data_IF_181841506386
#
_entry.id   IF_181841506386
#
_cell.length_a   1.000
_cell.length_b   1.000
_cell.length_c   1.000
_cell.angle_alpha   90.00
_cell.angle_beta   90.00
_cell.angle_gamma   90.00
#
_symmetry.space_group_name_H-M   'P 1'
#
loop_
_entity.id
_entity.type
_entity.pdbx_description
1 polymer ?
#
# COMPACT_ATOMS: atom_id res chain seq x y z
N UNK A 1 -9.55 14.52 -6.55
CA UNK A 1 -8.33 13.72 -6.15
C UNK A 1 -8.97 12.78 -7.11
N UNK A 2 -7.59 12.15 -7.65
CA UNK A 2 -7.28 10.90 -8.67
C UNK A 2 -7.45 9.99 -7.12
N UNK A 3 -7.85 8.64 -7.06
CA UNK A 3 -8.06 7.38 -6.13
C UNK A 3 -7.73 6.11 -6.78
N UNK A 4 -6.30 5.62 -6.36
CA UNK A 4 -6.27 3.86 -7.12
C UNK A 4 -6.19 3.07 -5.99
N UNK A 5 -6.43 1.72 -6.61
CA UNK A 5 -6.26 0.92 -5.64
C UNK A 5 -4.75 0.15 -6.51
N UNK A 6 -3.41 -0.50 -5.80
CA UNK A 6 -2.46 -0.65 -6.05
C UNK A 6 -2.78 -1.83 -5.15
N UNK A 7 -2.38 -3.32 -5.94
CA UNK A 7 -2.28 -4.34 -5.71
C UNK A 7 -2.04 -5.54 -6.41
N UNK A 8 -1.09 -6.90 -5.40
CA UNK A 8 -0.79 -8.03 -6.25
C UNK A 8 -1.82 -8.40 -6.62
N UNK A 9 -3.49 -8.15 -6.40
CA UNK A 9 -4.40 -9.66 -6.65
C UNK A 9 -5.14 -8.98 -7.73
N UNK A 10 -5.05 -9.80 -8.96
CA UNK A 10 -6.09 -10.02 -10.22
C UNK A 10 -7.22 -9.59 -10.04
N UNK A 11 -7.45 -8.09 -10.66
CA UNK A 11 -9.18 -8.22 -10.61
C UNK A 11 -10.35 -8.82 -10.80
N UNK A 12 -9.67 -9.11 -12.11
CA UNK A 12 -10.34 -10.56 -12.92
C UNK A 12 -10.75 -11.46 -11.92
N UNK A 13 -10.48 -12.00 -11.19
CA UNK A 13 -10.86 -13.35 -9.68
C UNK A 13 -11.29 -12.60 -8.55
N UNK A 14 -12.13 -11.53 -8.73
CA UNK A 14 -13.09 -10.94 -7.50
C UNK A 14 -14.67 -11.31 -7.91
N UNK A 15 -15.40 -11.26 -7.03
CA UNK A 15 -16.87 -11.56 -7.41
C UNK A 15 -17.35 -10.32 -7.45
N UNK A 16 -18.49 -10.27 -7.78
CA UNK A 16 -19.37 -9.34 -7.70
C UNK A 16 -19.60 -7.80 -6.52
N UNK A 17 -19.18 -8.89 -5.58
CA UNK A 17 -19.09 -7.84 -4.33
C UNK A 17 -17.50 -7.16 -4.64
N UNK A 18 -17.02 -7.89 -5.07
CA UNK A 18 -15.51 -7.32 -4.73
C UNK A 18 -14.16 -8.13 -4.01
N UNK A 19 -14.85 -9.35 -3.63
CA UNK A 19 -14.66 -10.10 -2.36
C UNK A 19 -13.03 -10.61 -3.80
N UNK A 20 -12.14 -10.79 -3.18
CA UNK A 20 -10.77 -12.09 -3.89
C UNK A 20 -10.77 -13.19 -3.54
N UNK A 21 -10.96 -14.16 -4.62
CA UNK A 21 -11.82 -15.65 -4.70
C UNK A 21 -10.81 -16.61 -4.40
N UNK A 22 -9.27 -16.45 -5.11
CA UNK A 22 -8.16 -17.37 -5.50
C UNK A 22 -7.57 -17.17 -3.36
N UNK A 23 -6.93 -18.15 -3.27
CA UNK A 23 -6.22 -18.90 -2.27
C UNK A 23 -4.64 -18.09 -2.69
N UNK A 24 -4.54 -17.34 -1.61
CA UNK A 24 -3.22 -16.46 -1.76
C UNK A 24 -3.06 -16.29 -0.56
N UNK A 25 -1.53 -15.53 -0.03
CA UNK A 25 -0.99 -14.94 1.18
C UNK A 25 -1.39 -13.60 1.61
N UNK A 26 -1.74 -13.40 2.54
CA UNK A 26 -2.53 -11.96 3.21
C UNK A 26 -1.92 -11.24 4.13
N UNK A 27 -0.45 -11.89 4.72
CA UNK A 27 0.22 -11.49 6.03
C UNK A 27 1.75 -11.70 5.47
N UNK A 28 2.58 -10.91 6.39
CA UNK A 28 3.94 -10.91 6.20
C UNK A 28 4.32 -12.45 6.96
N UNK A 29 3.83 -12.67 7.87
CA UNK A 29 4.02 -13.86 8.93
C UNK A 29 3.46 -15.50 7.82
N UNK A 30 2.86 -15.08 6.94
CA UNK A 30 2.37 -15.95 5.94
C UNK A 30 3.83 -16.95 4.69
N UNK A 31 4.91 -16.01 5.26
CA UNK A 31 6.56 -16.71 4.61
C UNK A 31 6.28 -18.42 4.99
N UNK A 32 6.95 -19.10 4.19
CA UNK A 32 6.89 -20.96 4.63
C UNK A 32 5.47 -21.29 4.51
N UNK A 33 4.52 -20.93 4.44
CA UNK A 33 2.84 -21.41 3.88
C UNK A 33 2.81 -21.52 2.41
N UNK A 34 1.61 -22.53 2.40
CA UNK A 34 1.15 -22.66 0.75
C UNK A 34 -0.02 -22.70 0.60
N UNK A 35 -0.02 -21.67 -0.76
CA UNK A 35 -0.95 -21.28 -1.02
C UNK A 35 -1.13 -21.60 -2.51
N UNK A 36 -2.55 -22.08 -2.76
CA UNK A 36 -2.95 -22.98 -4.35
C UNK A 36 -1.91 -23.71 -4.81
N UNK A 37 -0.90 -24.72 -3.30
CA UNK A 37 -0.05 -25.24 -4.05
C UNK A 37 1.15 -24.97 -3.90
N UNK A 38 1.49 -23.64 -4.38
CA UNK A 38 2.83 -22.70 -4.05
C UNK A 38 3.40 -22.05 -2.76
N UNK A 39 4.36 -22.10 -2.21
CA UNK A 39 5.10 -21.93 -1.06
C UNK A 39 5.20 -20.66 -1.88
N UNK A 40 4.99 -19.45 -0.16
CA UNK A 40 5.64 -18.44 -0.02
C UNK A 40 6.83 -18.48 0.27
N UNK A 41 8.08 -18.22 -0.47
CA UNK A 41 9.27 -18.16 -0.08
C UNK A 41 9.32 -16.34 0.22
N UNK A 42 10.22 -15.94 1.11
CA UNK A 42 10.61 -15.09 1.84
C UNK A 42 11.31 -14.29 0.22
N UNK A 43 11.97 -14.68 -0.95
CA UNK A 43 12.30 -14.31 -2.19
C UNK A 43 11.24 -13.40 -2.52
N UNK A 44 10.09 -13.96 -2.51
CA UNK A 44 8.71 -14.15 -3.76
C UNK A 44 8.07 -13.08 -2.84
N UNK A 45 7.99 -12.91 -1.29
CA UNK A 45 7.79 -11.78 -0.17
C UNK A 45 7.92 -10.39 -0.64
N UNK A 46 9.74 -10.66 -0.84
CA UNK A 46 10.31 -9.16 -0.84
C UNK A 46 10.04 -8.97 -2.27
N UNK A 47 9.93 -9.85 -3.42
CA UNK A 47 9.48 -8.68 -4.86
C UNK A 47 8.43 -8.80 -4.79
N UNK A 48 6.93 -9.10 -3.83
CA UNK A 48 5.91 -7.92 -3.74
C UNK A 48 6.33 -6.74 -3.56
N UNK A 49 6.98 -7.12 -1.74
CA UNK A 49 7.11 -5.82 -1.09
C UNK A 49 7.70 -4.69 -1.34
N UNK A 50 8.57 -5.23 -2.52
CA UNK A 50 9.47 -3.80 -3.04
C UNK A 50 8.55 -3.27 -4.10
N UNK A 51 7.77 -3.67 -4.71
CA UNK A 51 7.07 -3.53 -5.89
C UNK A 51 5.87 -2.35 -5.28
N UNK A 52 5.39 -2.60 -4.06
CA UNK A 52 4.60 -1.80 -3.47
C UNK A 52 5.51 -0.74 -3.24
N UNK A 53 6.63 -0.64 -2.41
CA UNK A 53 7.51 0.36 -2.12
C UNK A 53 8.08 1.31 -3.18
N UNK A 54 7.99 0.90 -4.03
CA UNK A 54 8.45 1.19 -5.65
C UNK A 54 7.37 2.13 -6.11
N UNK A 55 6.11 1.49 -6.05
CA UNK A 55 4.91 2.16 -6.62
C UNK A 55 4.38 2.97 -5.83
N UNK A 56 4.58 3.32 -4.37
CA UNK A 56 3.98 4.46 -3.77
C UNK A 56 4.89 5.97 -4.04
N UNK A 57 5.80 5.26 -4.39
CA UNK A 57 7.13 6.84 -4.22
C UNK A 57 7.16 7.25 -5.42
N UNK A 58 6.84 6.26 -6.34
CA UNK A 58 6.78 6.66 -8.05
C UNK A 58 5.93 7.59 -8.31
N UNK A 59 4.18 7.01 -7.84
CA UNK A 59 3.40 7.63 -7.71
C UNK A 59 3.39 9.45 -6.88
N UNK A 60 3.93 9.26 -5.70
CA UNK A 60 3.95 10.87 -4.96
C UNK A 60 5.20 11.67 -5.83
N UNK A 61 5.84 11.01 -6.35
CA UNK A 61 7.18 11.46 -7.18
C UNK A 61 6.69 12.41 -7.93
N UNK A 62 6.19 11.67 -9.27
CA UNK A 62 5.24 12.54 -10.02
C UNK A 62 4.18 13.18 -9.92
N UNK A 63 3.68 13.29 -9.03
CA UNK A 63 2.57 13.89 -8.50
C UNK A 63 3.13 15.70 -7.93
N UNK A 64 4.41 15.22 -8.11
CA UNK A 64 5.14 16.15 -7.10
C UNK A 64 5.06 16.19 -5.62
N UNK A 65 4.72 15.44 -5.10
CA UNK A 65 4.50 15.47 -3.63
C UNK A 65 6.23 15.42 -2.81
N UNK A 66 6.06 15.52 -1.67
CA UNK A 66 7.34 15.68 -1.16
C UNK A 66 7.20 14.76 0.34
N UNK A 67 6.43 14.45 1.49
CA UNK A 67 6.32 14.20 2.37
C UNK A 67 4.59 13.86 2.61
N UNK A 68 4.59 13.10 3.79
CA UNK A 68 3.35 13.02 4.30
C UNK A 68 2.90 13.21 5.95
N UNK A 69 1.96 13.31 6.49
CA UNK A 69 2.35 13.47 7.37
C UNK A 69 1.49 11.58 7.89
N UNK A 70 2.20 11.25 9.12
CA UNK A 70 1.82 10.15 9.58
C UNK A 70 0.26 10.40 10.68
N UNK A 71 -0.70 9.96 10.41
CA UNK A 71 -2.37 9.52 11.14
C UNK A 71 -2.57 8.57 11.48
N UNK A 72 -3.25 8.64 12.72
CA UNK A 72 -3.77 7.28 13.13
C UNK A 72 -2.83 6.23 13.95
N UNK A 73 -1.47 6.74 14.14
CA UNK A 73 -0.83 5.92 14.72
C UNK A 73 -1.64 4.52 15.99
N UNK A 74 -1.32 3.19 15.44
CA UNK A 74 -1.55 2.46 16.36
C UNK A 74 -0.17 1.13 16.50
N UNK A 75 0.34 1.43 17.51
CA UNK A 75 1.64 0.40 17.80
C UNK A 75 1.74 -0.87 18.73
N UNK A 76 0.11 -1.67 18.24
CA UNK A 76 0.27 -2.80 19.22
C UNK A 76 1.09 -3.93 19.02
N UNK A 77 2.22 -3.64 17.90
CA UNK A 77 2.97 -4.29 17.97
C UNK A 77 4.33 -4.17 19.27
N UNK A 78 4.47 -2.96 19.58
CA UNK A 78 5.63 -2.43 20.46
C UNK A 78 6.49 -2.31 19.76
N UNK A 79 6.71 -1.72 18.38
CA UNK A 79 7.68 -1.61 17.62
C UNK A 79 8.64 -0.39 18.88
N UNK A 80 9.61 -0.49 18.08
CA UNK A 80 10.47 0.29 19.13
C UNK A 80 10.96 1.69 19.41
N UNK A 81 10.95 1.41 17.52
CA UNK A 81 10.79 3.39 16.94
C UNK A 81 9.91 3.70 15.92
N UNK A 82 8.17 3.60 16.52
CA UNK A 82 7.71 3.46 15.13
C UNK A 82 7.62 5.03 14.89
N UNK A 83 6.62 5.72 13.71
CA UNK A 83 7.15 7.50 13.53
C UNK A 83 5.82 7.98 14.58
N UNK A 84 6.25 9.11 14.54
CA UNK A 84 4.50 9.92 15.59
C UNK A 84 3.94 10.55 14.96
N UNK A 85 2.74 10.62 15.50
CA UNK A 85 1.74 11.12 14.64
C UNK A 85 2.18 12.36 14.80
N UNK A 86 0.99 13.04 13.40
CA UNK A 86 1.53 14.59 12.95
C UNK A 86 3.20 14.26 12.30
N UNK A 87 4.11 13.34 12.42
CA UNK A 87 5.08 13.80 12.07
C UNK A 87 5.11 13.42 10.41
N UNK A 88 6.24 14.45 9.73
CA UNK A 88 5.93 14.29 8.65
C UNK A 88 6.95 12.94 7.76
N UNK A 89 6.95 12.20 6.66
CA UNK A 89 7.66 11.10 6.53
C UNK A 89 8.18 11.62 4.59
N UNK A 90 9.31 12.20 4.98
CA UNK A 90 9.69 12.23 3.29
C UNK A 90 9.76 11.61 2.74
N UNK A 91 9.75 11.66 0.73
CA UNK A 91 9.29 10.34 0.09
C UNK A 91 10.60 9.48 0.33
N UNK A 92 11.98 9.86 0.24
CA UNK A 92 12.97 8.84 0.61
C UNK A 92 13.09 8.11 1.92
N UNK A 93 12.04 8.70 2.78
CA UNK A 93 11.91 7.79 4.17
C UNK A 93 10.62 7.05 4.12
N UNK A 94 9.87 6.87 3.04
CA UNK A 94 8.76 6.30 2.77
C UNK A 94 8.18 5.27 3.10
N UNK A 95 9.65 4.82 2.17
CA UNK A 95 9.47 2.98 2.23
C UNK A 95 9.92 2.70 3.59
N UNK A 96 10.60 3.26 4.32
CA UNK A 96 11.07 2.24 6.34
C UNK A 96 9.28 2.53 6.34
N UNK A 97 8.41 3.16 6.07
CA UNK A 97 7.67 3.10 7.16
C UNK A 97 6.08 2.00 6.37
N UNK A 98 6.44 2.11 4.97
CA UNK A 98 5.53 1.54 4.67
C UNK A 98 5.49 0.12 4.08
N UNK A 99 7.40 -0.23 4.75
CA UNK A 99 7.87 -1.52 5.02
C UNK A 99 6.91 -2.35 6.19
N UNK A 100 7.19 -1.63 7.17
CA UNK A 100 6.79 -2.03 9.09
C UNK A 100 4.89 -1.66 8.42
N UNK A 101 4.37 -1.42 7.73
CA UNK A 101 2.92 -1.28 7.47
C UNK A 101 2.85 -2.61 6.64
N UNK A 102 3.15 -2.93 5.94
CA UNK A 102 2.81 -4.33 5.20
C UNK A 102 3.43 -5.62 5.93
N UNK A 103 4.59 -5.30 7.13
CA UNK A 103 4.95 -6.53 8.09
C UNK A 103 4.13 -6.29 9.06
N UNK A 104 3.18 -5.65 9.50
CA UNK A 104 1.94 -5.51 10.68
C UNK A 104 2.72 -5.15 11.85
N UNK A 105 4.26 -4.65 11.55
CA UNK A 105 4.87 -3.89 12.51
C UNK A 105 4.17 -2.82 13.04
N UNK A 106 3.55 -1.96 12.90
CA UNK A 106 2.72 -0.70 13.52
C UNK A 106 1.59 -0.82 12.55
N UNK A 107 0.32 0.36 12.80
CA UNK A 107 -0.55 0.49 11.26
C UNK A 107 -0.40 2.43 11.36
N UNK A 108 -0.33 3.08 10.44
CA UNK A 108 -1.20 4.34 10.42
C UNK A 108 -1.40 4.97 9.27
N UNK A 109 -2.30 5.89 8.63
CA UNK A 109 -2.24 6.25 7.81
C UNK A 109 -1.11 7.42 7.33
N UNK A 110 -0.94 7.65 5.93
CA UNK A 110 0.13 8.58 5.59
C UNK A 110 -0.72 9.48 4.50
N UNK A 111 -0.73 11.08 5.12
CA UNK A 111 -1.74 11.79 4.28
C UNK A 111 -1.14 13.25 4.49
N UNK A 112 -1.78 14.27 3.35
CA UNK A 112 -1.50 15.18 3.08
C UNK A 112 -2.40 16.00 2.31
N UNK A 113 -2.35 17.53 2.21
CA UNK A 113 -3.61 17.64 1.77
C UNK A 113 -3.67 17.55 -0.43
N UNK A 114 -2.78 17.38 -0.53
CA UNK A 114 -2.31 17.10 -2.19
C UNK A 114 -2.64 15.45 -2.45
N UNK A 115 -1.88 14.65 -1.79
CA UNK A 115 -2.37 13.22 -1.81
C UNK A 115 -2.23 12.02 -0.31
N UNK A 116 -2.43 10.82 -0.39
CA UNK A 116 -2.23 10.03 0.75
C UNK A 116 -1.71 8.88 0.02
N UNK A 117 -1.69 8.18 0.77
CA UNK A 117 -1.37 6.38 0.76
C UNK A 117 -1.76 5.53 1.99
N UNK A 118 -2.93 4.98 2.08
CA UNK A 118 -3.08 4.07 2.82
C UNK A 118 -2.99 2.73 2.46
N UNK A 119 -2.68 1.59 3.59
CA UNK A 119 -2.25 0.25 3.28
C UNK A 119 -3.26 -0.48 4.30
N UNK A 120 -4.39 -1.26 3.29
CA UNK A 120 -4.77 -2.48 4.17
C UNK A 120 -4.03 -3.33 5.04
N UNK A 121 -4.73 -4.23 5.39
CA UNK A 121 -4.50 -5.03 6.27
C UNK A 121 -3.84 -6.38 5.72
N UNK A 122 -4.42 -6.56 4.40
CA UNK A 122 -4.51 -8.01 3.35
C UNK A 122 -3.75 -7.04 2.07
N UNK A 123 -3.00 -6.17 1.89
CA UNK A 123 -2.17 -5.97 0.47
C UNK A 123 -3.20 -4.98 -0.19
N UNK A 124 -3.91 -4.60 -0.04
CA UNK A 124 -5.03 -3.70 -0.90
C UNK A 124 -3.60 -2.33 -0.43
N UNK A 125 -3.27 -1.58 -1.12
CA UNK A 125 -2.66 -0.65 -1.20
C UNK A 125 -3.59 0.83 -1.97
N UNK A 126 -4.21 2.08 -1.31
CA UNK A 126 -4.62 2.81 -1.93
C UNK A 126 -3.54 4.56 -1.88
N UNK A 127 -3.77 4.71 -3.01
CA UNK A 127 -3.15 6.21 -3.39
C UNK A 127 -4.12 7.48 -4.08
N UNK A 128 -3.45 8.36 -3.20
CA UNK A 128 -4.61 9.65 -3.89
C UNK A 128 -3.34 10.25 -4.56
N UNK A 129 -4.19 11.41 -5.49
CA UNK A 129 -3.45 12.32 -5.83
C UNK A 129 -3.74 13.18 -6.52
N UNK A 130 -3.35 14.91 -6.75
CA UNK A 130 -4.52 15.63 -7.49
C UNK A 130 -4.43 15.31 -8.87
N UNK A 131 -3.57 14.99 -9.73
CA UNK A 131 -3.35 14.90 -11.01
C UNK A 131 -3.28 13.22 -11.22
N UNK A 132 -3.60 12.55 -12.30
CA UNK A 132 -3.61 10.92 -13.01
C UNK A 132 -2.01 10.98 -13.40
N UNK A 133 -1.84 9.55 -12.91
CA UNK A 133 0.15 9.36 -12.36
C UNK A 133 0.22 8.47 -13.67
N UNK A 134 0.13 8.59 -15.15
CA UNK A 134 0.51 6.98 -15.70
C UNK A 134 2.20 6.42 -16.07
N UNK A 135 2.56 7.64 -15.64
CA UNK A 135 4.26 6.66 -15.29
C UNK A 135 4.40 5.81 -13.98
N UNK A 136 3.73 5.90 -13.43
CA UNK A 136 3.43 5.48 -11.92
C UNK A 136 2.49 3.91 -12.23
N UNK A 137 1.82 4.40 -12.47
CA UNK A 137 0.81 3.07 -12.89
C UNK A 137 1.32 2.62 -13.62
N UNK A 138 2.39 2.64 -15.19
CA UNK A 138 2.51 1.75 -15.85
C UNK A 138 4.17 1.24 -14.94
N UNK A 139 4.82 1.75 -13.87
CA UNK A 139 6.11 1.37 -13.03
C UNK A 139 5.36 0.38 -12.03
N UNK A 140 3.85 0.31 -11.22
CA UNK A 140 3.39 -0.55 -10.67
C UNK A 140 3.01 -1.94 -11.38
N UNK A 141 2.52 -1.61 -12.92
CA UNK A 141 2.29 -2.52 -13.63
C UNK A 141 3.75 -3.47 -13.95
N UNK A 142 4.82 -2.68 -14.37
CA UNK A 142 6.11 -3.72 -14.48
C UNK A 142 6.77 -4.71 -13.38
N UNK A 143 5.82 -4.38 -12.35
CA UNK A 143 6.65 -5.00 -11.11
C UNK A 143 5.20 -6.01 -11.05
N UNK A 144 4.55 -6.20 -11.45
CA UNK A 144 3.63 -7.30 -11.76
C UNK A 144 2.47 -6.59 -10.23
N UNK A 145 2.06 -5.41 -10.46
CA UNK A 145 0.98 -5.25 -9.42
C UNK A 145 0.02 -4.70 -10.18
N UNK A 146 -1.27 -4.96 -9.93
CA UNK A 146 -2.43 -4.26 -10.60
C UNK A 146 -2.72 -3.22 -10.10
N UNK A 147 -3.15 -1.64 -11.06
CA UNK A 147 -3.58 -0.99 -10.85
C UNK A 147 -5.05 -0.79 -10.93
N UNK A 148 -5.98 0.12 -10.57
CA UNK A 148 -7.21 0.32 -10.68
C UNK A 148 -7.85 1.70 -10.16
N UNK A 149 -8.20 2.57 -11.26
CA UNK A 149 -8.88 3.41 -10.38
C UNK A 149 -10.11 3.20 -9.62
N UNK A 150 -10.56 3.69 -8.54
CA UNK A 150 -11.67 4.20 -7.83
C UNK A 150 -12.41 5.45 -7.37
N UNK A 151 -13.66 5.02 -6.63
CA UNK A 151 -14.18 5.97 -6.61
C UNK A 151 -13.31 7.09 -5.65
N UNK A 152 -13.09 6.18 -4.48
CA UNK A 152 -12.12 6.80 -2.74
C UNK A 152 -11.88 5.68 -2.59
N UNK A 153 -10.96 5.47 -1.65
CA UNK A 153 -9.76 5.08 -0.32
C UNK A 153 -11.05 4.18 0.81
N UNK A 154 -11.41 3.27 1.39
CA UNK A 154 -11.67 2.98 2.35
C UNK A 154 -11.71 3.16 3.46
N UNK A 155 -10.22 4.16 3.65
CA UNK A 155 -9.77 4.60 5.16
C UNK A 155 -9.65 6.28 5.02
N UNK A 156 -10.73 6.95 3.52
CA UNK A 156 -10.83 8.74 3.83
C UNK A 156 -12.17 8.92 4.24
N UNK A 157 -11.77 9.41 5.59
CA UNK A 157 -13.04 9.35 6.57
C UNK A 157 -14.22 10.30 5.70
N UNK A 158 -15.30 9.63 6.25
CA UNK A 158 -16.35 10.36 5.23
C UNK A 158 -16.29 11.43 5.76
N UNK A 159 -16.47 12.93 4.74
CA UNK A 159 -16.88 14.25 5.19
C UNK A 159 -18.18 14.44 5.80
N UNK A 160 -17.89 14.50 6.96
CA UNK A 160 -18.39 14.86 8.31
C UNK A 160 -19.04 16.42 7.76
#
# INVERSE_FOLDING_TARGET
MQHYRVTKYDPARRDLTGAYLSDDWTAHSDIGQSFAGVALTEERYLAAENAYLESAVAFLKEAGVRELAVVGLENAGEHPNPPRDGAAVSIERLPEVLRSLLREEYWCKLEGQSAFVHVGWDYYMYIGVLAPCPVAESVAQSRGLFVEQIIRSPYAEDAA
#
